data_IF_633828246048
#
_entry.id   IF_633828246048
#
_cell.length_a   1.000
_cell.length_b   1.000
_cell.length_c   1.000
_cell.angle_alpha   90.00
_cell.angle_beta   90.00
_cell.angle_gamma   90.00
#
_symmetry.space_group_name_H-M   'P 1'
#
loop_
_entity.id
_entity.type
_entity.pdbx_description
1 polymer ?
#
# COMPACT_ATOMS: atom_id res chain seq x y z
N UNK A 1 35.95 -3.31 -80.26
CA UNK A 1 36.16 -3.75 -79.24
C UNK A 1 36.13 -2.76 -77.95
N UNK A 2 35.04 -2.01 -78.00
CA UNK A 2 34.15 -2.44 -76.71
C UNK A 2 34.58 -1.46 -75.39
N UNK A 3 33.92 -0.37 -75.45
CA UNK A 3 34.25 1.28 -74.13
C UNK A 3 32.86 0.76 -73.15
N UNK A 4 33.06 -0.27 -72.88
CA UNK A 4 32.21 -0.61 -71.90
C UNK A 4 31.99 -1.20 -70.88
N UNK A 5 33.45 -1.86 -70.80
CA UNK A 5 34.12 -2.68 -69.49
C UNK A 5 34.91 -1.95 -68.31
N UNK A 6 34.73 -0.77 -68.70
CA UNK A 6 35.81 -0.27 -67.85
C UNK A 6 35.04 0.70 -66.60
N UNK A 7 33.75 1.36 -67.20
CA UNK A 7 33.44 1.93 -66.30
C UNK A 7 32.32 1.38 -65.37
N UNK A 8 32.12 0.15 -65.13
CA UNK A 8 31.64 -0.74 -64.22
C UNK A 8 32.06 -1.19 -62.67
N UNK A 9 33.39 -0.85 -62.53
CA UNK A 9 34.16 -1.07 -61.14
C UNK A 9 34.48 -0.15 -60.28
N UNK A 10 33.95 1.04 -60.70
CA UNK A 10 34.10 2.28 -59.43
C UNK A 10 32.69 2.91 -58.62
N UNK A 11 32.09 1.90 -58.37
CA UNK A 11 31.21 2.19 -57.65
C UNK A 11 30.34 1.40 -56.55
N UNK A 12 31.30 0.03 -56.35
CA UNK A 12 30.78 -0.46 -55.09
C UNK A 12 31.55 -0.74 -53.52
N UNK A 13 32.28 0.68 -53.01
CA UNK A 13 32.98 0.60 -52.24
C UNK A 13 32.15 1.53 -50.98
N UNK A 14 31.34 2.44 -51.47
CA UNK A 14 30.71 3.79 -51.10
C UNK A 14 29.16 2.36 -50.16
N UNK A 15 29.21 1.97 -50.71
CA UNK A 15 27.51 1.57 -50.41
C UNK A 15 27.64 0.16 -49.46
N UNK A 16 29.08 -0.27 -49.10
CA UNK A 16 28.89 -1.19 -47.83
C UNK A 16 29.11 0.03 -46.65
N UNK A 17 30.06 1.03 -47.17
CA UNK A 17 30.73 1.82 -45.73
C UNK A 17 29.21 2.79 -45.24
N UNK A 18 27.90 2.99 -46.04
CA UNK A 18 27.02 3.70 -45.66
C UNK A 18 26.07 2.57 -45.31
N UNK A 19 25.58 1.09 -45.46
CA UNK A 19 25.26 0.43 -45.02
C UNK A 19 25.49 0.08 -43.82
N UNK A 20 26.86 -0.27 -43.13
CA UNK A 20 27.87 -0.30 -42.22
C UNK A 20 27.37 0.86 -41.00
N UNK A 21 27.52 2.39 -41.81
CA UNK A 21 27.38 3.49 -40.92
C UNK A 21 25.48 3.41 -40.44
N UNK A 22 24.65 2.84 -41.36
CA UNK A 22 23.54 3.28 -41.05
C UNK A 22 23.27 1.77 -40.14
N UNK A 23 24.02 0.90 -40.90
CA UNK A 23 23.65 -0.23 -39.14
C UNK A 23 24.63 0.10 -38.47
N UNK A 24 25.71 0.49 -37.68
CA UNK A 24 26.11 1.01 -36.62
C UNK A 24 24.86 2.30 -35.99
N UNK A 25 24.66 3.41 -36.88
CA UNK A 25 23.95 4.34 -35.98
C UNK A 25 22.33 3.09 -35.79
N UNK A 26 21.67 2.31 -36.63
CA UNK A 26 20.56 1.83 -36.19
C UNK A 26 20.59 1.05 -34.70
N UNK A 27 21.95 0.28 -34.28
CA UNK A 27 22.96 -0.30 -33.67
C UNK A 27 22.87 0.52 -32.02
N UNK A 28 23.67 1.41 -32.67
CA UNK A 28 24.10 3.17 -31.63
C UNK A 28 22.20 3.67 -31.16
N UNK A 29 21.71 3.43 -32.01
CA UNK A 29 20.24 4.06 -31.53
C UNK A 29 19.91 3.07 -31.06
N UNK A 30 19.51 1.89 -31.07
CA UNK A 30 19.31 0.71 -30.27
C UNK A 30 19.86 0.46 -28.80
N UNK A 31 21.07 0.79 -28.63
CA UNK A 31 22.01 0.74 -27.97
C UNK A 31 21.45 2.30 -26.85
N UNK A 32 21.52 3.19 -27.24
CA UNK A 32 21.29 4.51 -26.91
C UNK A 32 20.00 4.65 -26.23
N UNK A 33 18.51 3.76 -27.28
CA UNK A 33 17.44 4.01 -26.49
C UNK A 33 17.23 2.80 -25.76
N UNK A 34 17.67 1.11 -25.52
CA UNK A 34 18.14 1.00 -24.44
C UNK A 34 18.76 1.08 -22.89
N UNK A 35 19.98 2.06 -23.56
CA UNK A 35 20.10 2.80 -22.25
C UNK A 35 19.85 4.11 -22.18
N UNK A 36 19.19 4.94 -22.88
CA UNK A 36 17.97 5.84 -21.97
C UNK A 36 16.74 5.52 -21.38
N UNK A 37 16.09 3.94 -21.93
CA UNK A 37 15.67 3.38 -20.92
C UNK A 37 16.10 2.64 -19.77
N UNK A 38 17.32 2.90 -19.60
CA UNK A 38 17.84 2.67 -18.02
C UNK A 38 17.44 3.33 -16.64
N UNK A 39 17.19 2.97 -16.07
CA UNK A 39 16.07 4.32 -14.85
C UNK A 39 16.88 5.22 -14.70
N UNK A 40 18.47 5.23 -14.73
CA UNK A 40 19.32 6.72 -14.12
C UNK A 40 19.34 7.36 -15.37
N UNK A 41 18.82 7.29 -16.76
CA UNK A 41 18.77 8.12 -18.24
C UNK A 41 17.57 8.87 -18.12
N UNK A 42 16.59 8.46 -17.55
CA UNK A 42 15.24 8.96 -17.48
C UNK A 42 15.21 9.80 -16.71
N UNK A 43 15.62 9.85 -15.26
CA UNK A 43 15.76 10.02 -14.22
C UNK A 43 16.50 11.63 -14.56
N UNK A 44 17.45 11.56 -15.32
CA UNK A 44 18.17 12.77 -15.60
C UNK A 44 17.58 14.16 -16.60
N UNK A 45 16.77 13.26 -17.34
CA UNK A 45 15.79 14.22 -18.24
C UNK A 45 14.60 14.71 -17.64
N UNK A 46 14.34 14.07 -16.48
CA UNK A 46 12.91 14.28 -15.89
C UNK A 46 13.30 15.49 -14.19
N UNK A 47 14.56 15.31 -14.24
CA UNK A 47 14.95 16.22 -13.08
C UNK A 47 14.80 17.87 -13.44
N UNK A 48 14.47 18.11 -14.39
CA UNK A 48 14.30 19.22 -14.97
C UNK A 48 13.07 19.82 -15.39
N UNK A 49 11.54 18.96 -15.14
CA UNK A 49 10.61 19.14 -15.24
C UNK A 49 9.66 18.68 -14.04
N UNK A 50 8.96 20.00 -13.94
CA UNK A 50 7.86 19.39 -12.76
C UNK A 50 7.37 18.05 -12.73
N UNK A 51 7.55 17.11 -11.45
CA UNK A 51 6.53 15.68 -11.48
C UNK A 51 5.34 16.19 -11.57
N UNK A 52 4.34 15.68 -13.23
CA UNK A 52 3.32 15.59 -14.08
C UNK A 52 2.04 15.06 -12.80
N UNK A 53 1.14 15.85 -12.83
CA UNK A 53 0.12 15.53 -12.28
C UNK A 53 -0.92 14.31 -13.15
N UNK A 54 -1.30 13.50 -12.18
CA UNK A 54 -2.61 12.67 -12.90
C UNK A 54 -3.44 13.35 -13.34
N UNK A 55 -4.07 14.21 -13.15
CA UNK A 55 -5.19 15.00 -13.61
C UNK A 55 -4.87 15.25 -14.75
N UNK A 56 -3.91 15.88 -15.29
CA UNK A 56 -3.12 16.36 -16.44
C UNK A 56 -3.06 15.52 -17.26
N UNK A 57 -2.80 14.29 -17.17
CA UNK A 57 -2.08 13.16 -18.03
C UNK A 57 -3.43 12.79 -18.64
N UNK A 58 -4.52 12.61 -17.17
CA UNK A 58 -5.82 12.07 -17.32
C UNK A 58 -6.64 12.37 -16.76
N UNK A 59 -7.38 13.76 -17.44
CA UNK A 59 -8.44 14.08 -17.09
C UNK A 59 -9.80 13.69 -15.99
N UNK A 60 -10.22 12.47 -16.89
CA UNK A 60 -11.32 11.62 -16.61
C UNK A 60 -10.99 10.88 -15.23
N UNK A 61 -10.10 11.23 -15.19
CA UNK A 61 -9.15 10.37 -13.78
C UNK A 61 -10.32 10.89 -12.23
N UNK A 62 -11.00 12.01 -12.28
CA UNK A 62 -11.33 12.96 -10.94
C UNK A 62 -12.74 12.01 -11.55
N UNK A 63 -13.18 11.52 -12.11
CA UNK A 63 -14.62 10.73 -12.40
C UNK A 63 -14.05 9.36 -12.55
N UNK A 64 -13.22 8.47 -12.54
CA UNK A 64 -13.29 7.22 -12.08
C UNK A 64 -13.43 6.69 -10.85
N UNK A 65 -13.81 5.32 -11.78
CA UNK A 65 -14.48 4.50 -10.16
C UNK A 65 -12.96 3.64 -10.13
N UNK A 66 -13.28 3.67 -8.30
CA UNK A 66 -11.89 3.18 -7.75
C UNK A 66 -12.04 1.88 -7.02
N UNK A 67 -10.22 0.80 -7.37
CA UNK A 67 -11.02 -0.15 -6.98
C UNK A 67 -9.54 -0.84 -6.28
N UNK A 68 -9.85 -1.32 -4.97
CA UNK A 68 -8.46 -1.51 -4.01
C UNK A 68 -7.86 -2.45 -4.41
N UNK A 69 -6.29 -2.94 -4.73
CA UNK A 69 -5.55 -4.01 -4.90
C UNK A 69 -4.97 -4.00 -3.63
N UNK A 70 -4.85 -3.38 -2.97
CA UNK A 70 -4.20 -4.29 -1.36
C UNK A 70 -3.31 -3.44 -1.59
N UNK A 71 -2.29 -4.01 -0.44
CA UNK A 71 -0.52 -4.03 -0.11
C UNK A 71 0.01 -4.84 -1.85
N UNK A 72 1.13 -4.05 -2.26
CA UNK A 72 1.81 -4.81 -3.39
C UNK A 72 3.21 -4.08 -3.14
N UNK A 73 4.30 -4.35 -3.89
CA UNK A 73 5.56 -4.37 -3.81
C UNK A 73 5.76 -3.30 -5.47
N UNK A 74 5.49 -2.02 -5.40
CA UNK A 74 5.43 -2.11 -6.66
C UNK A 74 6.79 -0.88 -7.53
N UNK A 75 7.42 -1.21 -8.31
CA UNK A 75 8.49 -0.46 -9.31
C UNK A 75 8.19 0.54 -9.07
N UNK A 76 9.78 1.51 -8.82
CA UNK A 76 9.68 3.10 -8.69
C UNK A 76 10.12 3.49 -10.19
N UNK A 77 10.14 2.56 -10.82
CA UNK A 77 10.77 3.28 -12.61
C UNK A 77 9.07 3.35 -13.27
N UNK A 78 7.68 2.23 -12.62
CA UNK A 78 6.68 2.85 -13.13
C UNK A 78 5.80 3.84 -12.30
N UNK A 79 6.13 4.24 -11.53
CA UNK A 79 5.80 5.66 -10.56
C UNK A 79 6.25 7.00 -11.81
N UNK A 80 5.14 7.72 -12.51
CA UNK A 80 5.13 8.59 -13.37
C UNK A 80 4.90 9.53 -12.85
N UNK A 81 3.95 9.66 -11.41
CA UNK A 81 3.02 11.32 -11.05
C UNK A 81 2.80 11.33 -10.09
N UNK A 82 2.20 12.57 -9.94
CA UNK A 82 1.35 12.45 -8.86
C UNK A 82 0.14 12.77 -8.35
N UNK A 83 -0.71 12.36 -7.46
CA UNK A 83 -2.20 12.99 -7.36
C UNK A 83 -2.85 14.00 -7.34
N UNK A 84 -1.85 14.71 -6.76
CA UNK A 84 -1.83 16.15 -6.41
C UNK A 84 -2.12 17.05 -7.83
N UNK A 85 -2.83 18.09 -7.79
CA UNK A 85 -2.90 19.64 -8.81
C UNK A 85 -3.35 20.57 -8.13
N UNK A 86 -2.00 21.56 -8.08
CA UNK A 86 -0.85 21.71 -9.25
C UNK A 86 0.62 20.78 -8.47
N UNK A 87 0.89 20.60 -9.47
CA UNK A 87 2.36 19.68 -8.64
C UNK A 87 3.10 20.45 -7.82
N UNK A 88 3.69 19.70 -7.01
CA UNK A 88 4.33 20.20 -6.19
C UNK A 88 5.61 19.72 -5.75
N UNK A 89 5.66 18.84 -6.52
CA UNK A 89 7.11 18.00 -6.84
C UNK A 89 8.20 18.39 -8.21
N UNK A 90 9.60 17.76 -7.29
CA UNK A 90 10.35 18.27 -9.15
C UNK A 90 10.49 16.50 -9.53
N UNK A 91 10.81 15.99 -10.48
CA UNK A 91 10.61 14.99 -11.16
C UNK A 91 11.79 13.72 -10.40
N UNK A 92 12.21 14.13 -8.99
CA UNK A 92 13.13 13.38 -7.95
C UNK A 92 12.05 12.75 -6.74
N UNK A 93 10.82 13.48 -7.31
CA UNK A 93 9.83 13.47 -5.84
C UNK A 93 9.64 14.20 -4.62
N UNK A 94 10.94 14.83 -5.05
CA UNK A 94 11.64 16.08 -3.72
C UNK A 94 10.49 17.02 -3.79
N UNK A 95 9.62 17.72 -2.73
CA UNK A 95 9.04 19.16 -2.78
C UNK A 95 9.98 20.19 -3.85
N UNK A 96 9.27 21.13 -4.25
CA UNK A 96 9.95 22.01 -4.68
C UNK A 96 11.05 23.06 -3.85
N UNK A 97 12.26 23.67 -4.38
CA UNK A 97 13.08 24.28 -3.43
C UNK A 97 12.29 25.07 -2.77
N UNK A 98 11.22 26.00 -2.94
CA UNK A 98 10.58 26.94 -1.69
C UNK A 98 9.77 26.21 -0.87
N UNK A 99 9.57 24.47 -1.22
CA UNK A 99 8.56 24.26 0.07
C UNK A 99 9.30 23.47 0.76
N UNK A 100 10.66 23.27 0.84
CA UNK A 100 11.82 22.26 1.86
C UNK A 100 12.25 23.01 3.55
N UNK A 101 10.60 23.58 3.80
CA UNK A 101 11.26 24.18 5.19
C UNK A 101 11.11 23.55 6.43
N UNK A 102 11.86 23.91 7.46
CA UNK A 102 12.04 23.12 8.68
C UNK A 102 11.60 22.13 9.36
N UNK A 103 10.03 21.82 8.99
CA UNK A 103 9.15 20.51 8.92
C UNK A 103 9.67 19.62 8.22
N UNK A 104 9.76 19.74 6.91
CA UNK A 104 10.00 19.02 5.87
C UNK A 104 11.64 18.22 6.09
N UNK A 105 12.38 19.11 6.70
CA UNK A 105 13.43 18.75 6.99
C UNK A 105 13.87 17.74 7.77
N UNK A 106 13.26 18.00 8.90
CA UNK A 106 12.67 17.41 10.15
C UNK A 106 12.56 15.88 9.77
N UNK A 107 10.96 16.03 8.68
CA UNK A 107 10.84 14.31 8.27
C UNK A 107 11.72 13.77 7.29
N UNK A 108 11.99 14.16 6.65
CA UNK A 108 13.16 13.99 5.79
C UNK A 108 14.42 13.09 6.94
N UNK A 109 15.28 13.57 7.77
CA UNK A 109 16.20 13.24 8.30
C UNK A 109 15.11 12.04 9.16
N UNK A 110 14.15 12.07 9.58
CA UNK A 110 13.55 10.89 9.80
C UNK A 110 13.13 9.64 9.24
N UNK A 111 12.60 9.77 7.86
CA UNK A 111 12.70 8.97 7.06
C UNK A 111 14.09 8.23 6.82
N UNK A 112 15.17 9.10 6.54
CA UNK A 112 16.32 8.50 6.00
C UNK A 112 16.62 7.91 6.97
N UNK A 113 16.92 8.11 8.27
CA UNK A 113 17.15 7.51 9.66
C UNK A 113 16.45 6.19 9.65
N UNK A 114 15.58 6.00 9.23
CA UNK A 114 15.12 4.69 9.44
C UNK A 114 14.83 3.50 8.36
N UNK A 115 15.71 4.23 6.67
CA UNK A 115 16.00 3.73 5.59
C UNK A 115 17.55 3.21 6.43
N UNK A 116 18.43 4.06 7.05
CA UNK A 116 19.76 3.86 7.10
C UNK A 116 19.84 2.36 8.57
N UNK A 117 18.89 2.37 9.16
CA UNK A 117 18.51 1.62 10.29
C UNK A 117 17.60 0.04 9.73
N UNK A 118 17.33 -0.03 8.04
CA UNK A 118 16.54 -0.60 7.66
C UNK A 118 15.53 -1.03 8.24
N UNK A 119 14.95 -0.03 8.74
CA UNK A 119 13.50 -0.24 9.90
C UNK A 119 12.63 0.23 8.46
N UNK A 120 11.04 -1.03 9.24
CA UNK A 120 9.89 -1.28 8.23
C UNK A 120 9.55 0.82 8.28
N UNK A 121 9.36 1.18 7.32
CA UNK A 121 8.67 2.18 6.83
C UNK A 121 7.28 1.95 6.20
N UNK A 122 6.16 3.01 6.67
CA UNK A 122 4.40 2.47 6.23
C UNK A 122 4.47 2.57 4.59
N UNK A 123 3.92 1.68 4.10
CA UNK A 123 3.73 1.74 2.66
C UNK A 123 2.91 3.29 2.59
N UNK A 124 3.31 3.28 0.92
CA UNK A 124 2.79 4.53 0.45
C UNK A 124 1.35 4.26 -0.32
N UNK A 125 0.87 5.60 -0.79
CA UNK A 125 -0.29 5.53 -1.14
C UNK A 125 -0.15 5.48 -2.75
N UNK A 126 -0.66 4.84 -3.88
CA UNK A 126 -0.81 4.84 -5.10
C UNK A 126 -2.43 4.64 -5.83
N UNK A 127 -1.95 5.15 -6.50
CA UNK A 127 -3.05 5.52 -7.79
C UNK A 127 -2.53 4.79 -8.69
N UNK A 128 -3.15 4.17 -9.47
CA UNK A 128 -2.91 3.29 -10.96
C UNK A 128 -3.63 3.66 -11.58
N UNK A 129 -3.28 3.81 -12.64
CA UNK A 129 -4.12 4.09 -14.37
C UNK A 129 -3.22 3.15 -15.49
N UNK A 130 -3.94 2.03 -15.83
CA UNK A 130 -3.32 1.23 -16.62
C UNK A 130 -2.19 0.61 -15.98
N UNK A 131 -1.51 0.69 -16.59
CA UNK A 131 0.29 0.66 -16.47
C UNK A 131 0.38 1.18 -15.71
N UNK A 132 0.41 2.47 -15.47
CA UNK A 132 0.88 3.60 -14.58
C UNK A 132 0.64 4.23 -13.20
N UNK A 133 1.54 4.63 -12.45
CA UNK A 133 1.32 4.68 -11.31
C UNK A 133 1.32 6.15 -10.72
N UNK A 134 0.62 7.14 -9.95
CA UNK A 134 0.84 8.15 -9.65
C UNK A 134 0.62 8.43 -8.11
N UNK A 135 1.70 8.96 -7.48
CA UNK A 135 1.95 8.94 -5.91
C UNK A 135 0.94 9.88 -5.45
N UNK A 136 -0.21 9.11 -4.41
CA UNK A 136 -1.05 10.22 -3.72
C UNK A 136 -0.61 10.79 -2.36
N UNK A 137 -0.10 9.84 -1.97
CA UNK A 137 0.81 10.54 -0.55
C UNK A 137 2.08 9.16 -0.20
N UNK A 138 3.46 10.01 0.34
CA UNK A 138 4.56 9.08 0.04
C UNK A 138 5.80 9.55 -0.10
N UNK A 139 5.46 11.02 -1.30
CA UNK A 139 6.51 11.20 -1.84
C UNK A 139 8.00 11.20 -1.49
N UNK A 140 8.08 11.70 -0.19
CA UNK A 140 9.00 12.00 0.32
C UNK A 140 10.05 10.57 0.89
N UNK A 141 9.11 9.54 0.86
CA UNK A 141 9.69 7.71 1.04
C UNK A 141 10.25 7.42 -0.45
N UNK A 142 9.22 7.66 -1.44
CA UNK A 142 9.56 6.84 -2.88
C UNK A 142 10.71 8.15 -3.25
N UNK A 143 11.14 9.39 -3.06
CA UNK A 143 12.63 10.04 -3.16
C UNK A 143 13.46 9.96 -2.33
N UNK A 144 12.94 8.99 -0.74
CA UNK A 144 14.04 8.48 -0.30
C UNK A 144 14.62 7.12 -0.79
N UNK A 145 13.61 6.62 -1.47
CA UNK A 145 14.07 5.20 -1.58
C UNK A 145 15.13 5.28 -3.05
N UNK A 146 14.15 6.21 -4.00
CA UNK A 146 15.34 6.46 -5.10
C UNK A 146 16.83 7.17 -4.76
N UNK A 147 16.86 7.74 -3.79
CA UNK A 147 18.20 8.36 -3.51
C UNK A 147 18.93 7.29 -2.94
N UNK A 148 18.67 6.40 -2.15
CA UNK A 148 19.27 5.28 -1.56
C UNK A 148 18.97 4.37 -2.68
N UNK A 149 18.76 4.30 -4.08
CA UNK A 149 19.03 3.12 -5.07
C UNK A 149 17.72 1.91 -5.02
N UNK A 150 16.54 2.30 -4.13
CA UNK A 150 15.88 0.91 -4.22
C UNK A 150 15.01 0.96 -5.67
N UNK A 151 14.95 -0.19 -5.77
CA UNK A 151 14.21 -0.93 -7.22
C UNK A 151 12.51 -1.13 -7.12
N UNK A 152 12.14 -0.94 -5.60
CA UNK A 152 10.24 -1.20 -5.65
C UNK A 152 10.24 -0.03 -3.83
N UNK A 153 8.99 -0.34 -3.97
CA UNK A 153 8.23 0.42 -2.69
C UNK A 153 6.91 -0.27 -2.47
N UNK A 154 6.94 -0.49 -1.13
CA UNK A 154 5.55 -0.91 -1.00
C UNK A 154 4.69 -0.27 -0.37
N UNK A 155 3.84 -0.56 -1.51
CA UNK A 155 2.07 0.38 -1.61
C UNK A 155 1.09 -0.05 -1.51
N UNK A 156 0.22 0.80 -0.96
CA UNK A 156 -1.23 0.08 -1.11
C UNK A 156 -1.71 0.73 -2.55
N UNK A 157 -2.43 0.09 -3.21
CA UNK A 157 -2.86 0.16 -4.56
C UNK A 157 -4.19 0.39 -4.36
N UNK A 158 -4.63 1.64 -5.46
CA UNK A 158 -6.27 1.86 -5.92
C UNK A 158 -6.50 2.09 -7.60
N UNK A 159 -6.49 1.11 -7.86
CA UNK A 159 -7.05 1.00 -9.50
C UNK A 159 -8.05 2.16 -9.81
N UNK A 160 -7.81 3.16 -10.86
CA UNK A 160 -8.59 3.92 -11.30
C UNK A 160 -9.64 3.67 -12.57
N UNK A 161 -10.29 2.92 -12.72
CA UNK A 161 -11.10 2.43 -13.66
C UNK A 161 -11.82 3.65 -14.41
N UNK A 162 -11.16 4.18 -15.57
CA UNK A 162 -11.16 5.27 -16.96
C UNK A 162 -12.28 4.65 -17.58
N UNK A 163 -13.77 5.67 -17.81
CA UNK A 163 -14.52 5.27 -18.77
C UNK A 163 -14.29 4.66 -20.05
N UNK A 164 -14.90 3.83 -20.27
CA UNK A 164 -14.37 3.06 -21.65
C UNK A 164 -13.11 2.13 -21.82
N UNK A 165 -12.85 2.21 -20.65
CA UNK A 165 -11.78 0.72 -20.52
C UNK A 165 -12.52 -0.53 -19.92
N UNK A 166 -12.15 -1.57 -20.59
CA UNK A 166 -12.64 -3.08 -19.66
C UNK A 166 -12.14 -3.37 -18.47
N UNK A 167 -12.76 -3.54 -17.43
CA UNK A 167 -12.76 -3.41 -16.44
C UNK A 167 -11.71 -5.21 -16.39
N UNK A 168 -10.78 -4.91 -15.71
CA UNK A 168 -10.08 -5.92 -15.91
C UNK A 168 -10.24 -7.02 -14.73
N UNK A 169 -10.70 -8.38 -15.38
CA UNK A 169 -11.20 -9.26 -14.58
C UNK A 169 -10.91 -9.34 -13.15
N UNK A 170 -12.09 -9.84 -12.32
CA UNK A 170 -11.82 -9.98 -10.49
C UNK A 170 -10.40 -10.51 -10.46
N UNK A 171 -9.29 -10.70 -9.29
CA UNK A 171 -8.76 -11.36 -9.45
C UNK A 171 -9.33 -13.00 -8.78
N UNK A 172 -8.39 -14.11 -9.61
CA UNK A 172 -9.34 -15.11 -9.34
C UNK A 172 -9.53 -15.54 -8.11
N UNK A 173 -10.79 -15.91 -8.09
CA UNK A 173 -10.77 -15.94 -6.86
C UNK A 173 -10.12 -17.54 -6.23
N UNK A 174 -9.30 -17.08 -5.33
CA UNK A 174 -8.46 -18.41 -5.20
C UNK A 174 -9.66 -19.79 -4.78
N UNK A 175 -9.62 -21.01 -5.14
CA UNK A 175 -10.69 -21.76 -4.54
C UNK A 175 -10.58 -21.94 -3.20
N UNK A 176 -10.03 -21.59 -2.66
CA UNK A 176 -9.72 -21.18 -0.80
C UNK A 176 -10.71 -20.40 -0.35
N UNK A 177 -10.79 -19.19 -1.40
CA UNK A 177 -12.03 -18.06 -0.55
C UNK A 177 -13.67 -18.58 -1.24
N UNK A 178 -13.49 -19.53 -2.09
CA UNK A 178 -14.66 -20.29 -2.27
C UNK A 178 -15.08 -21.22 -1.12
N UNK A 179 -14.02 -22.03 -0.65
CA UNK A 179 -14.54 -22.86 0.21
C UNK A 179 -15.68 -22.58 1.84
N UNK A 180 -14.94 -21.66 2.12
CA UNK A 180 -15.49 -20.92 3.11
C UNK A 180 -16.78 -20.34 3.00
N UNK A 181 -17.13 -19.98 1.57
CA UNK A 181 -18.85 -19.49 1.61
C UNK A 181 -20.05 -20.64 1.45
N UNK A 182 -20.03 -21.89 1.58
CA UNK A 182 -20.55 -22.51 1.23
C UNK A 182 -20.39 -23.57 2.78
N UNK A 183 -19.53 -23.23 3.66
CA UNK A 183 -19.88 -24.14 4.92
C UNK A 183 -20.38 -22.78 6.22
N UNK A 184 -20.17 -21.42 5.58
CA UNK A 184 -20.83 -20.50 6.75
C UNK A 184 -22.53 -20.59 6.09
N UNK A 185 -22.94 -20.76 5.29
CA UNK A 185 -23.97 -21.41 4.72
C UNK A 185 -24.97 -22.39 5.17
N UNK A 186 -24.12 -23.36 5.28
CA UNK A 186 -24.42 -24.77 5.94
C UNK A 186 -24.74 -24.65 7.61
N UNK A 187 -23.71 -23.53 8.22
CA UNK A 187 -23.65 -23.64 9.54
C UNK A 187 -24.79 -22.72 10.20
N UNK A 188 -25.78 -21.93 9.42
CA UNK A 188 -27.12 -21.46 9.46
C UNK A 188 -28.20 -22.65 9.59
N UNK A 189 -27.91 -24.04 9.39
CA UNK A 189 -28.68 -24.94 9.86
C UNK A 189 -28.84 -26.19 10.74
N UNK A 190 -28.12 -25.00 12.08
CA UNK A 190 -28.63 -25.73 13.48
C UNK A 190 -27.64 -26.67 13.95
N UNK A 191 -26.66 -26.96 13.58
CA UNK A 191 -25.57 -28.04 14.52
C UNK A 191 -24.47 -27.08 14.81
N UNK A 192 -24.15 -26.21 15.43
CA UNK A 192 -23.10 -25.97 16.64
C UNK A 192 -22.41 -26.73 16.76
N UNK A 193 -20.82 -27.19 16.52
CA UNK A 193 -20.05 -27.87 17.35
C UNK A 193 -19.14 -26.92 18.78
N UNK A 194 -19.15 -27.93 19.21
CA UNK A 194 -18.57 -27.25 21.16
C UNK A 194 -18.03 -26.49 21.19
N UNK A 195 -16.88 -26.12 20.22
CA UNK A 195 -15.90 -25.38 20.23
C UNK A 195 -16.31 -23.76 19.85
N UNK A 196 -17.33 -23.61 18.80
CA UNK A 196 -18.18 -22.18 18.56
C UNK A 196 -19.12 -21.70 19.96
N UNK A 197 -19.71 -22.27 20.51
CA UNK A 197 -20.65 -22.32 21.58
C UNK A 197 -18.99 -21.33 22.54
N UNK A 198 -17.77 -21.89 22.73
CA UNK A 198 -17.14 -21.36 23.40
C UNK A 198 -16.59 -19.83 23.16
N UNK A 199 -16.67 -19.73 21.43
CA UNK A 199 -16.33 -18.59 21.53
C UNK A 199 -17.13 -17.14 21.65
N UNK A 200 -18.32 -17.96 21.22
CA UNK A 200 -19.24 -16.58 21.64
C UNK A 200 -19.87 -16.56 23.08
N UNK A 201 -19.48 -17.43 23.90
CA UNK A 201 -19.71 -17.44 25.08
C UNK A 201 -18.79 -15.66 25.97
N UNK A 202 -17.39 -16.13 25.17
CA UNK A 202 -16.24 -15.00 25.46
C UNK A 202 -16.80 -13.91 24.95
N UNK A 203 -17.13 -13.68 23.98
CA UNK A 203 -17.52 -12.88 22.68
C UNK A 203 -18.80 -12.01 23.82
N UNK A 204 -19.95 -12.34 24.22
CA UNK A 204 -21.07 -11.96 25.35
C UNK A 204 -20.45 -11.28 26.28
N UNK A 205 -19.67 -12.36 26.93
CA UNK A 205 -18.75 -11.52 27.87
C UNK A 205 -18.07 -10.22 27.80
N UNK A 206 -17.53 -10.11 26.98
CA UNK A 206 -16.58 -8.95 26.86
C UNK A 206 -17.89 -8.03 26.26
N UNK A 207 -18.63 -8.04 25.27
CA UNK A 207 -19.68 -7.39 24.78
C UNK A 207 -20.47 -6.78 26.05
N UNK A 208 -20.31 -7.02 27.51
CA UNK A 208 -21.37 -6.85 28.61
C UNK A 208 -20.72 -5.90 29.32
N UNK A 209 -19.19 -6.56 29.39
CA UNK A 209 -18.17 -5.49 30.11
C UNK A 209 -18.13 -4.43 29.37
N UNK A 210 -18.17 -4.27 28.04
CA UNK A 210 -17.49 -3.25 27.41
C UNK A 210 -19.14 -2.06 27.34
N UNK A 211 -20.13 -2.45 27.86
CA UNK A 211 -21.76 -1.76 28.18
C UNK A 211 -21.46 -1.55 29.40
N UNK A 212 -20.83 -1.79 30.63
CA UNK A 212 -21.04 -1.22 31.77
C UNK A 212 -19.72 0.30 31.76
N UNK A 213 -20.59 1.46 31.78
CA UNK A 213 -20.43 2.40 31.76
C UNK A 213 -19.64 2.72 33.18
N UNK A 214 -18.40 2.97 32.93
CA UNK A 214 -17.62 3.29 34.54
C UNK A 214 -18.08 4.63 35.03
N UNK A 215 -18.70 5.66 34.40
CA UNK A 215 -19.40 6.43 35.38
C UNK A 215 -20.79 6.30 36.25
N UNK A 216 -21.29 5.17 36.64
CA UNK A 216 -22.49 5.04 37.45
C UNK A 216 -22.03 4.68 38.61
N UNK A 217 -22.18 5.25 39.77
CA UNK A 217 -22.03 4.67 41.11
C UNK A 217 -22.78 3.73 41.26
N UNK A 218 -22.88 2.40 41.98
CA UNK A 218 -24.07 1.37 42.61
C UNK A 218 -25.58 1.89 43.42
N UNK A 219 -26.08 2.01 42.31
CA UNK A 219 -27.79 1.70 43.10
C UNK A 219 -27.73 1.03 44.13
N UNK A 220 -27.68 1.74 45.03
CA UNK A 220 -28.22 0.83 46.63
C UNK A 220 -29.70 1.06 46.67
N UNK A 221 -30.55 -0.09 45.72
CA UNK A 221 -32.10 -0.18 45.72
C UNK A 221 -31.84 -1.73 44.78
N UNK A 222 -31.70 -3.05 45.77
CA UNK A 222 -33.26 -4.06 45.39
C UNK A 222 -32.45 -5.54 46.02
N UNK A 223 -32.43 -5.29 47.85
CA UNK A 223 -32.62 -6.46 48.15
C UNK A 223 -33.77 -6.79 48.43
N UNK A 224 -34.34 -8.02 47.76
CA UNK A 224 -35.48 -8.74 47.95
C UNK A 224 -35.56 -9.87 49.28
N UNK A 225 -36.03 -9.05 50.38
CA UNK A 225 -35.79 -10.45 51.47
C UNK A 225 -36.65 -11.54 51.26
N UNK A 226 -36.03 -12.72 51.79
CA UNK A 226 -36.58 -13.89 52.32
C UNK A 226 -35.59 -15.04 51.95
N UNK A 227 -34.98 -15.44 53.11
CA UNK A 227 -34.60 -17.13 53.59
C UNK A 227 -34.05 -16.40 55.05
N UNK A 228 -34.68 -16.50 55.89
CA UNK A 228 -34.89 -16.66 57.20
C UNK A 228 -35.82 -18.61 57.60
N UNK A 229 -35.45 -19.06 57.49
CA UNK A 229 -35.69 -20.41 58.59
C UNK A 229 -35.14 -21.65 58.02
N UNK A 230 -34.24 -21.78 58.96
CA UNK A 230 -33.60 -23.25 59.11
C UNK A 230 -32.25 -23.30 60.16
N UNK A 231 -31.56 -23.57 60.71
CA UNK A 231 -31.04 -23.83 61.85
C UNK A 231 -30.83 -23.64 62.86
N UNK A 232 -31.89 -23.46 64.11
CA UNK A 232 -31.38 -23.26 65.32
C UNK A 232 -31.02 -24.82 65.46
N UNK A 233 -30.41 -25.17 66.77
CA UNK A 233 -29.93 -25.99 67.64
C UNK A 233 -28.36 -26.43 67.36
N UNK A 234 -27.76 -26.29 68.75
CA UNK A 234 -26.25 -27.05 68.66
C UNK A 234 -25.20 -25.32 68.89
N UNK A 235 -24.81 -25.05 69.67
CA UNK A 235 -25.18 -25.53 71.21
C UNK A 235 -24.60 -24.37 72.46
N UNK A 236 -25.51 -24.26 73.22
CA UNK A 236 -25.08 -23.18 74.58
C UNK A 236 -23.96 -24.23 75.29
N UNK A 237 -22.82 -23.98 75.16
CA UNK A 237 -21.82 -24.25 76.82
C UNK A 237 -20.56 -23.59 76.79
N UNK A 238 -20.18 -22.34 77.96
CA UNK A 238 -19.61 -22.44 78.53
C UNK A 238 -18.29 -21.52 77.63
N UNK A 239 -17.58 -20.77 79.30
CA UNK A 239 -17.71 -19.85 80.48
C UNK A 239 -17.00 -18.75 80.78
N UNK A 240 -17.84 -17.98 81.19
CA UNK A 240 -16.84 -16.47 81.74
C UNK A 240 -16.23 -17.66 83.21
N UNK A 241 -15.42 -16.97 83.91
CA UNK A 241 -14.76 -15.60 83.41
C UNK A 241 -13.32 -15.70 83.92
N UNK A 242 -12.31 -15.06 83.34
CA UNK A 242 -11.51 -14.52 84.37
C UNK A 242 -10.62 -12.75 84.19
N UNK A 243 -10.86 -12.24 85.47
CA UNK A 243 -10.48 -10.83 85.98
C UNK A 243 -9.00 -10.64 85.91
N UNK A 244 -8.45 -9.41 85.74
CA UNK A 244 -7.76 -8.19 86.63
C UNK A 244 -6.21 -8.85 86.69
N UNK A 245 -5.21 -7.91 87.27
CA UNK A 245 -5.21 -6.50 87.80
C UNK A 245 -4.90 -5.39 86.80
#
# INVERSE_FOLDING_TARGET
MSMHTLLRALLKPLAVGAVGAALARQLLDAYLRRRAASPRGQLRVRRRQGLPSLYDLHPQASQAARRSRGLEIVPIEKIVGTARHPSQNTGDFLPLPGLRGMNWRARWQRINRALDRMAALPPVDLLQVGDEYFVYDGHNRIAAALQNGGVGVDADVIELILPGQPLPPPPASTPISLLGSRELRQAGEGRLSRTVQSSASLDERNRQELLRDPARPPSTADEPASAEAQAEAEAEAEDSPDAQP
#
